data_IF_190058058971
#
_entry.id   IF_190058058971
#
_cell.length_a   1.000
_cell.length_b   1.000
_cell.length_c   1.000
_cell.angle_alpha   90.00
_cell.angle_beta   90.00
_cell.angle_gamma   90.00
#
_symmetry.space_group_name_H-M   'P 1'
#
loop_
_entity.id
_entity.type
_entity.pdbx_description
1 polymer ?
#
# COMPACT_ATOMS: atom_id res chain seq x y z
N UNK A 1 6.96 4.62 8.35
CA UNK A 1 7.89 5.04 9.59
C UNK A 1 9.23 5.84 9.49
N UNK A 2 9.32 6.81 8.32
CA UNK A 2 10.58 7.02 8.07
C UNK A 2 10.24 6.82 6.44
N UNK A 3 11.11 7.35 5.21
CA UNK A 3 11.16 7.14 3.81
C UNK A 3 12.40 6.49 3.50
N UNK A 4 12.88 5.54 4.01
CA UNK A 4 14.17 4.81 3.51
C UNK A 4 12.94 3.49 3.84
N UNK A 5 12.67 2.75 3.29
CA UNK A 5 11.74 1.64 2.92
C UNK A 5 13.02 -0.24 3.13
N UNK A 6 14.18 0.67 2.98
CA UNK A 6 15.12 -0.74 3.64
C UNK A 6 15.00 -0.66 4.91
N UNK A 7 14.84 0.37 5.37
CA UNK A 7 15.30 0.58 7.52
C UNK A 7 14.40 0.56 7.90
N UNK A 8 13.08 1.40 7.45
CA UNK A 8 12.28 1.92 8.37
C UNK A 8 11.19 1.53 8.72
N UNK A 9 10.17 1.28 9.36
CA UNK A 9 8.92 0.20 9.84
C UNK A 9 7.72 0.71 8.89
N UNK A 10 7.27 -0.45 8.15
CA UNK A 10 6.27 -0.24 7.53
C UNK A 10 5.26 0.02 8.77
N UNK A 11 3.85 1.09 9.32
CA UNK A 11 3.25 1.40 10.20
C UNK A 11 1.83 1.05 9.92
N UNK A 12 1.42 1.13 8.67
CA UNK A 12 -0.08 0.59 8.47
C UNK A 12 0.24 0.58 6.98
N UNK A 13 -0.79 0.05 6.04
CA UNK A 13 -0.89 -0.69 5.43
C UNK A 13 -2.59 -0.78 4.82
N UNK A 14 -2.92 0.28 3.60
CA UNK A 14 -4.46 0.14 3.26
C UNK A 14 -4.14 -0.68 1.58
N UNK A 15 -5.15 -1.41 1.21
CA UNK A 15 -5.09 -1.70 -0.32
C UNK A 15 -6.92 -1.93 -0.30
N UNK A 16 -6.95 -0.91 -2.15
CA UNK A 16 -8.21 -0.97 -2.57
C UNK A 16 -8.22 -1.85 -3.76
N UNK A 17 -8.46 -2.59 -4.21
CA UNK A 17 -9.22 -3.98 -5.47
C UNK A 17 -10.06 -2.29 -5.93
N UNK A 18 -10.06 -2.46 -7.37
CA UNK A 18 -10.35 -2.12 -8.24
C UNK A 18 -11.47 -3.13 -9.27
N UNK A 19 -12.56 -2.79 -9.28
CA UNK A 19 -13.78 -3.35 -9.66
C UNK A 19 -14.11 -2.39 -11.30
N UNK A 20 -14.82 -3.71 -12.27
CA UNK A 20 -15.44 -2.76 -13.72
C UNK A 20 -16.55 -3.24 -13.48
N UNK A 21 -17.31 -2.52 -13.75
CA UNK A 21 -18.85 -2.64 -14.10
C UNK A 21 -19.21 -2.77 -15.86
N UNK A 22 -20.57 -3.31 -15.67
CA UNK A 22 -20.51 -3.57 -17.44
C UNK A 22 -20.72 -2.63 -18.34
N UNK A 23 -20.84 -1.64 -17.90
CA UNK A 23 -20.68 -0.15 -18.59
C UNK A 23 -19.05 0.20 -19.18
N UNK A 24 -18.26 -0.33 -18.09
CA UNK A 24 -16.37 0.05 -18.37
C UNK A 24 -16.38 1.63 -17.57
N UNK A 25 -17.23 1.94 -16.51
CA UNK A 25 -17.14 2.52 -15.58
C UNK A 25 -16.13 1.47 -14.35
N UNK A 26 -14.75 2.27 -13.66
CA UNK A 26 -14.01 1.68 -12.66
C UNK A 26 -14.50 1.91 -11.30
N UNK A 27 -14.61 1.06 -10.32
CA UNK A 27 -15.00 1.44 -9.13
C UNK A 27 -13.89 0.83 -7.91
N UNK A 28 -14.06 1.04 -6.59
CA UNK A 28 -13.47 0.54 -5.72
C UNK A 28 -14.37 -0.54 -5.60
N UNK A 29 -13.93 -1.85 -5.10
CA UNK A 29 -14.38 -2.87 -4.83
C UNK A 29 -14.17 -3.62 -3.44
N UNK A 30 -13.11 -4.05 -2.86
CA UNK A 30 -12.43 -4.55 -1.61
C UNK A 30 -11.64 -3.63 -1.07
N UNK A 31 -12.10 -3.55 0.26
CA UNK A 31 -10.91 -2.51 1.12
C UNK A 31 -10.43 -3.43 2.03
N UNK A 32 -8.83 -3.38 2.35
CA UNK A 32 -7.74 -3.75 3.60
C UNK A 32 -7.25 -2.57 3.88
N UNK A 33 -7.22 -3.13 5.34
CA UNK A 33 -6.58 -1.88 6.28
C UNK A 33 -6.06 -2.26 7.31
N UNK A 34 -4.50 -2.60 7.77
CA UNK A 34 -4.11 -3.18 8.94
C UNK A 34 -3.46 -1.99 9.21
N UNK A 35 -2.99 -1.96 10.90
CA UNK A 35 -1.82 -1.31 11.45
C UNK A 35 -1.01 -2.36 11.84
N UNK A 36 0.14 -2.32 11.24
CA UNK A 36 1.57 -3.44 11.19
C UNK A 36 2.57 -2.42 12.05
N UNK A 37 2.73 -4.09 13.24
CA UNK A 37 3.90 -4.04 14.12
C UNK A 37 5.20 -3.63 13.62
N UNK A 38 5.96 -2.54 13.95
CA UNK A 38 7.30 -2.28 13.26
C UNK A 38 8.17 -3.77 13.24
N UNK A 39 8.74 -4.48 12.14
CA UNK A 39 9.61 -4.95 12.23
C UNK A 39 10.63 -5.37 13.31
N UNK A 40 11.21 -6.54 13.35
CA UNK A 40 12.85 -6.13 14.49
C UNK A 40 13.87 -5.79 13.64
N UNK A 41 14.48 -4.90 14.97
CA UNK A 41 15.52 -3.74 14.07
C UNK A 41 14.92 -2.44 13.35
N UNK A 42 13.84 -2.78 12.83
CA UNK A 42 13.21 -1.32 12.30
C UNK A 42 13.68 -0.17 12.59
N UNK A 43 14.08 0.76 11.81
CA UNK A 43 14.13 2.25 12.64
C UNK A 43 12.64 2.92 12.12
N UNK A 44 12.72 4.01 13.23
CA UNK A 44 11.59 4.67 13.27
C UNK A 44 11.45 6.00 13.74
N UNK A 45 11.73 7.12 12.94
CA UNK A 45 11.73 8.58 12.73
C UNK A 45 10.86 9.22 13.64
N UNK A 46 10.70 9.68 14.86
CA UNK A 46 10.42 10.49 15.88
C UNK A 46 9.39 11.66 14.74
N UNK A 47 9.90 12.18 13.52
CA UNK A 47 8.89 13.30 13.05
C UNK A 47 8.38 12.19 12.39
N UNK A 48 7.68 11.06 12.08
CA UNK A 48 7.36 10.65 11.14
C UNK A 48 6.30 10.05 11.83
N UNK A 49 6.40 9.44 13.13
CA UNK A 49 5.45 9.47 14.10
C UNK A 49 4.36 10.87 14.58
N UNK A 50 5.36 12.19 14.87
CA UNK A 50 4.50 13.47 14.72
C UNK A 50 3.50 13.73 13.75
N UNK A 51 3.83 13.46 12.53
CA UNK A 51 3.55 13.40 11.25
C UNK A 51 2.13 12.65 11.47
N UNK A 52 2.21 11.76 11.58
CA UNK A 52 1.58 10.64 11.07
C UNK A 52 0.18 10.32 12.39
N UNK A 53 0.70 10.77 13.66
CA UNK A 53 -0.03 10.77 14.89
C UNK A 53 0.05 9.40 15.35
N UNK A 54 0.74 8.16 14.70
CA UNK A 54 0.63 7.35 15.38
C UNK A 54 1.23 6.92 16.60
N UNK A 55 0.44 6.15 17.72
CA UNK A 55 1.08 5.49 18.53
C UNK A 55 1.30 4.39 19.25
N UNK A 56 2.38 3.85 18.79
CA UNK A 56 2.64 2.35 19.01
C UNK A 56 2.50 1.22 19.81
N UNK A 57 2.38 1.81 20.88
CA UNK A 57 2.00 1.17 22.24
C UNK A 57 0.32 1.84 22.46
N UNK A 58 -0.53 1.93 21.88
CA UNK A 58 -1.81 2.47 22.29
C UNK A 58 -1.99 1.01 22.35
N UNK A 59 -3.16 0.60 23.27
CA UNK A 59 -3.58 -0.57 23.76
C UNK A 59 -4.60 -1.09 22.31
N UNK A 60 -5.70 -0.62 22.03
CA UNK A 60 -6.43 -0.20 20.82
C UNK A 60 -5.94 -0.46 19.11
N UNK A 61 -4.61 0.02 19.58
CA UNK A 61 -3.65 -0.29 18.03
C UNK A 61 -4.08 -1.36 17.53
N UNK A 62 -4.63 -2.78 18.15
CA UNK A 62 -4.99 -3.65 17.07
C UNK A 62 -3.57 -3.59 15.86
N UNK A 63 -2.58 -3.70 16.17
CA UNK A 63 -2.16 -3.74 15.12
C UNK A 63 -1.67 -5.57 14.83
N UNK A 64 -0.99 -5.81 13.99
CA UNK A 64 -0.64 -7.26 13.58
C UNK A 64 0.72 -7.33 13.08
N UNK A 65 1.02 -8.61 13.01
CA UNK A 65 3.10 -8.67 12.31
C UNK A 65 2.57 -8.30 10.59
N UNK A 66 3.88 -7.91 10.31
CA UNK A 66 3.57 -7.44 8.45
C UNK A 66 3.36 -8.44 8.01
N UNK A 67 3.61 -9.81 8.18
CA UNK A 67 3.44 -11.25 7.59
C UNK A 67 1.58 -11.53 7.57
N UNK A 68 1.05 -11.06 8.46
CA UNK A 68 -0.46 -11.21 8.74
C UNK A 68 -0.47 -10.14 7.78
N UNK A 69 -0.43 -9.13 7.66
CA UNK A 69 -1.42 -7.93 7.15
C UNK A 69 -1.00 -8.31 5.26
N UNK A 70 0.23 -8.96 4.91
CA UNK A 70 1.10 -8.75 3.58
C UNK A 70 -0.21 -9.94 3.52
N UNK A 71 0.10 -10.98 4.12
CA UNK A 71 -0.29 -12.59 3.40
C UNK A 71 -2.26 -12.05 3.20
N UNK A 72 -2.49 -11.40 4.11
CA UNK A 72 -3.84 -11.58 4.03
C UNK A 72 -4.66 -10.24 2.64
N UNK A 73 -3.84 -9.53 2.72
CA UNK A 73 -3.95 -8.25 1.30
C UNK A 73 -3.63 -8.97 -0.14
N UNK A 74 -2.58 -10.22 -0.10
CA UNK A 74 -1.63 -10.83 -1.37
C UNK A 74 -3.08 -11.69 -1.60
N UNK A 75 -3.80 -12.21 -0.85
CA UNK A 75 -5.07 -13.51 -0.84
C UNK A 75 -6.33 -12.82 -1.17
N UNK A 76 -6.32 -11.70 -0.49
CA UNK A 76 -7.56 -10.52 -1.47
C UNK A 76 -7.23 -10.26 -2.61
N UNK A 77 -6.17 -9.89 -3.23
CA UNK A 77 -5.56 -9.57 -4.44
C UNK A 77 -5.75 -10.52 -5.48
N UNK A 78 -4.94 -11.63 -4.94
CA UNK A 78 -5.10 -13.14 -6.10
C UNK A 78 -6.56 -13.47 -6.10
N UNK A 79 -7.26 -13.24 -5.10
CA UNK A 79 -8.41 -13.71 -5.56
C UNK A 79 -9.43 -12.55 -6.54
N UNK A 80 -9.01 -11.52 -6.03
CA UNK A 80 -10.11 -10.36 -6.85
C UNK A 80 -9.25 -10.43 -9.06
N UNK A 81 -7.53 -11.07 -8.67
CA UNK A 81 -7.10 -11.11 -10.31
C UNK A 81 -8.07 -12.74 -10.39
N UNK A 82 -8.24 -13.25 -9.89
CA UNK A 82 -8.68 -14.73 -10.94
C UNK A 82 -9.82 -14.55 -10.99
N UNK A 83 -10.96 -13.58 -10.05
CA UNK A 83 -12.37 -13.11 -10.65
C UNK A 83 -12.78 -12.21 -12.00
N UNK A 84 -11.44 -11.15 -12.18
CA UNK A 84 -11.37 -10.62 -13.67
C UNK A 84 -9.81 -10.75 -14.67
N UNK A 85 -10.42 -12.24 -14.91
CA UNK A 85 -9.18 -12.76 -15.48
C UNK A 85 -7.67 -12.43 -15.65
N UNK A 86 -7.15 -11.35 -14.73
CA UNK A 86 -6.16 -10.56 -14.67
C UNK A 86 -4.78 -11.42 -14.30
N UNK A 87 -3.83 -11.37 -14.68
CA UNK A 87 -2.42 -12.39 -14.40
C UNK A 87 -1.58 -11.73 -13.29
N UNK A 88 -1.14 -10.61 -13.14
CA UNK A 88 -0.75 -9.69 -12.02
C UNK A 88 -1.36 -8.28 -11.31
N UNK A 89 -1.09 -7.99 -10.37
CA UNK A 89 -1.90 -7.08 -9.82
C UNK A 89 -0.28 -5.51 -10.06
N UNK A 90 -0.94 -4.22 -11.02
CA UNK A 90 -0.12 -3.12 -10.86
C UNK A 90 -0.91 -2.07 -9.15
N UNK A 91 0.34 -1.73 -8.65
CA UNK A 91 0.42 -1.00 -7.55
C UNK A 91 -0.44 0.61 -8.14
N UNK A 92 -1.44 1.14 -7.32
CA UNK A 92 -1.70 2.51 -7.60
C UNK A 92 -1.56 3.46 -6.56
N UNK A 93 -0.82 3.90 -6.56
CA UNK A 93 -0.56 5.37 -5.40
C UNK A 93 -0.53 6.43 -5.90
N UNK A 94 0.05 7.31 -4.66
CA UNK A 94 0.38 8.81 -4.95
C UNK A 94 1.85 9.07 -4.61
N UNK A 95 2.64 9.42 -5.66
CA UNK A 95 3.91 9.43 -5.65
C UNK A 95 4.31 7.82 -5.34
N UNK A 96 3.85 7.07 -6.27
CA UNK A 96 3.09 5.44 -5.90
C UNK A 96 5.03 4.58 -5.57
N UNK A 97 6.04 5.17 -6.25
CA UNK A 97 6.98 4.74 -5.90
C UNK A 97 7.36 4.53 -4.26
N UNK A 98 7.34 5.81 -3.78
CA UNK A 98 7.40 5.17 -2.26
C UNK A 98 6.98 4.05 -1.64
N UNK A 99 5.43 3.77 -2.21
CA UNK A 99 4.32 2.86 -1.39
C UNK A 99 5.10 1.49 -1.63
N UNK A 100 5.62 1.38 -3.16
CA UNK A 100 5.86 0.32 -3.71
C UNK A 100 7.40 -0.44 -3.36
N UNK A 101 8.03 0.47 -2.84
CA UNK A 101 9.58 0.59 -2.05
C UNK A 101 9.01 0.05 -0.96
N UNK A 102 8.32 0.60 -0.34
CA UNK A 102 8.03 -0.47 1.31
C UNK A 102 7.01 -1.89 1.17
N UNK A 103 6.48 -2.22 0.01
CA UNK A 103 5.97 -3.07 -0.02
C UNK A 103 6.53 -4.07 -0.73
N UNK A 104 7.54 -3.98 -1.36
CA UNK A 104 8.70 -4.29 -1.75
C UNK A 104 9.68 -5.29 -0.72
N UNK A 105 10.10 -3.97 0.15
CA UNK A 105 10.92 -4.21 1.24
C UNK A 105 10.62 -5.93 2.27
N UNK A 106 9.03 -4.98 2.81
CA UNK A 106 8.28 -6.69 3.38
C UNK A 106 8.76 -7.81 2.78
N UNK A 107 8.06 -7.90 1.30
CA UNK A 107 8.02 -8.39 0.56
C UNK A 107 9.77 -9.59 1.07
N UNK A 108 10.61 -8.87 0.32
CA UNK A 108 12.00 -9.05 0.75
C UNK A 108 12.26 -9.62 2.61
N UNK A 109 12.17 -8.89 3.52
CA UNK A 109 12.05 -9.13 4.72
C UNK A 109 12.13 -10.55 4.96
N UNK A 110 10.18 -10.95 4.34
CA UNK A 110 9.87 -12.00 5.12
C UNK A 110 9.90 -13.17 4.00
N UNK A 111 10.83 -13.23 2.96
CA UNK A 111 11.14 -14.32 1.75
C UNK A 111 9.84 -14.68 0.92
N UNK A 112 8.87 -13.31 1.03
CA UNK A 112 7.38 -14.07 0.12
C UNK A 112 7.27 -14.20 -0.98
N UNK A 113 7.55 -15.65 -1.93
CA UNK A 113 7.54 -16.14 -3.09
C UNK A 113 6.29 -16.15 -3.97
N UNK A 114 4.93 -15.71 -3.06
CA UNK A 114 3.89 -15.50 -4.33
C UNK A 114 3.44 -13.90 -4.01
N UNK A 115 4.45 -12.49 -4.22
CA UNK A 115 3.91 -12.06 -4.68
C UNK A 115 3.38 -11.38 -6.06
N UNK A 116 1.73 -11.04 -5.90
CA UNK A 116 0.66 -10.62 -6.79
C UNK A 116 0.85 -9.25 -7.54
N UNK A 117 1.52 -8.80 -6.73
CA UNK A 117 2.40 -7.30 -7.96
C UNK A 117 3.55 -7.24 -8.62
N UNK A 118 3.24 -6.60 -9.76
CA UNK A 118 4.62 -6.44 -10.69
C UNK A 118 5.54 -5.15 -9.51
N UNK A 119 7.50 -5.99 -9.97
CA UNK A 119 7.89 -5.51 -8.54
C UNK A 119 8.25 -4.05 -8.93
N UNK A 120 8.26 -3.70 -10.21
CA UNK A 120 8.58 -1.98 -10.85
C UNK A 120 7.33 -0.88 -11.28
N UNK A 121 6.70 -1.66 -12.18
CA UNK A 121 5.90 -0.34 -12.43
C UNK A 121 4.48 -0.39 -11.13
N UNK A 122 4.29 0.46 -11.27
CA UNK A 122 3.09 1.17 -11.03
C UNK A 122 2.55 1.88 -11.67
N UNK A 123 1.38 2.67 -11.12
CA UNK A 123 0.14 4.15 -11.93
C UNK A 123 0.40 5.04 -10.47
N UNK A 124 1.39 5.73 -11.22
CA UNK A 124 1.33 7.38 -10.01
C UNK A 124 0.06 7.93 -10.14
N UNK A 125 -0.41 8.44 -9.39
CA UNK A 125 -1.94 9.08 -9.02
C UNK A 125 -1.51 10.81 -9.46
N UNK A 126 -0.37 10.69 -8.49
CA UNK A 126 0.61 12.39 -8.74
C UNK A 126 1.13 12.65 -10.16
N UNK A 127 1.18 11.70 -10.90
CA UNK A 127 1.42 11.73 -12.62
C UNK A 127 0.00 12.11 -13.43
N UNK A 128 -0.93 10.94 -13.02
CA UNK A 128 -2.27 10.74 -13.84
C UNK A 128 -2.92 12.45 -13.79
N UNK A 129 -2.75 12.70 -11.75
CA UNK A 129 -3.71 14.15 -11.78
C UNK A 129 -3.04 15.66 -12.32
N UNK A 130 -1.12 15.28 -12.57
CA UNK A 130 -1.22 16.26 -13.48
C UNK A 130 -1.23 16.52 -14.80
N UNK A 131 -1.60 15.01 -15.51
CA UNK A 131 -2.20 15.34 -16.39
C UNK A 131 -3.56 15.80 -16.84
N UNK A 132 -4.68 15.16 -15.93
CA UNK A 132 -6.36 15.63 -15.91
C UNK A 132 -6.63 16.79 -15.23
N UNK A 133 -5.99 17.32 -14.25
CA UNK A 133 -6.48 18.18 -13.32
C UNK A 133 -5.46 19.34 -13.31
N UNK A 134 -3.80 19.01 -13.69
CA UNK A 134 -2.92 20.14 -13.90
C UNK A 134 -2.14 20.41 -12.02
N UNK A 135 -2.53 19.40 -11.29
CA UNK A 135 -2.31 19.45 -9.76
C UNK A 135 -1.59 17.80 -9.42
N UNK A 136 -0.33 17.87 -8.55
CA UNK A 136 0.52 16.99 -8.17
C UNK A 136 -0.02 17.14 -6.68
N UNK A 137 -0.45 17.47 -6.12
CA UNK A 137 -0.79 17.35 -4.84
C UNK A 137 -1.97 16.72 -4.14
N UNK A 138 -2.10 15.55 -3.98
CA UNK A 138 -3.40 14.58 -3.11
C UNK A 138 -4.15 15.40 -3.14
N UNK A 139 -4.55 16.75 -2.27
CA UNK A 139 -5.26 16.97 -1.42
C UNK A 139 -5.97 18.11 -2.63
N UNK A 140 -4.99 18.76 -3.69
CA UNK A 140 -5.50 19.82 -4.28
C UNK A 140 -6.23 18.99 -6.00
N UNK A 141 -5.55 18.10 -6.27
CA UNK A 141 -5.93 17.07 -6.95
C UNK A 141 -7.48 16.31 -6.68
N UNK A 142 -7.96 16.22 -5.32
CA UNK A 142 -9.42 15.70 -4.97
C UNK A 142 -9.99 17.19 -5.21
N UNK A 143 -11.22 17.05 -6.32
CA UNK A 143 -12.08 18.39 -6.33
C UNK A 143 -13.83 17.72 -6.09
#
# INVERSE_FOLDING_TARGET
GGFNSATDALLEIAAVTIGMDERGFVFPEHTYFFRVEPFEGANIEAAALEFTGIKLDHPLRMAVSEETAMNDIFRGVRKALKANGCKRAVLVGHNASFDLGFVNAAVARMDMKRNPFHPFSSFDTATLAGLAYGQTVLAKAYQ
#
